data_IF_743915786819
#
_entry.id   IF_743915786819
#
_cell.length_a   1.000
_cell.length_b   1.000
_cell.length_c   1.000
_cell.angle_alpha   90.00
_cell.angle_beta   90.00
_cell.angle_gamma   90.00
#
_symmetry.space_group_name_H-M   'P 1'
#
loop_
_entity.id
_entity.type
_entity.pdbx_description
1 polymer ?
#
# COMPACT_ATOMS: atom_id res chain seq x y z
N UNK A 1 -63.27 -56.66 9.14
CA UNK A 1 -63.35 -55.55 10.53
C UNK A 1 -62.42 -54.54 11.21
N UNK A 2 -62.83 -53.89 11.25
CA UNK A 2 -61.90 -52.87 11.71
C UNK A 2 -60.44 -52.79 11.79
N UNK A 3 -59.45 -52.15 11.04
CA UNK A 3 -57.85 -52.20 10.89
C UNK A 3 -57.58 -50.94 12.10
N UNK A 4 -56.78 -51.00 12.91
CA UNK A 4 -56.41 -49.82 13.41
C UNK A 4 -55.10 -49.12 13.03
N UNK A 5 -55.05 -47.72 12.59
CA UNK A 5 -54.11 -46.83 11.84
C UNK A 5 -52.96 -47.04 12.99
N UNK A 6 -51.92 -47.58 13.17
CA UNK A 6 -50.54 -46.87 13.95
C UNK A 6 -49.91 -45.43 13.25
N UNK A 7 -50.03 -44.53 13.80
CA UNK A 7 -49.45 -42.89 13.14
C UNK A 7 -47.94 -43.33 13.72
N UNK A 8 -46.73 -43.26 12.82
CA UNK A 8 -45.40 -43.03 12.45
C UNK A 8 -45.63 -41.51 13.09
N UNK A 9 -44.75 -41.14 13.90
CA UNK A 9 -44.19 -39.61 14.32
C UNK A 9 -42.78 -39.62 14.00
N UNK A 10 -43.10 -38.97 13.07
CA UNK A 10 -41.57 -38.34 12.31
C UNK A 10 -40.92 -37.48 13.62
N UNK A 11 -39.71 -37.69 13.70
CA UNK A 11 -38.74 -36.72 14.80
C UNK A 11 -38.13 -36.13 13.53
N UNK A 12 -38.25 -34.99 12.91
CA UNK A 12 -37.34 -34.10 12.26
C UNK A 12 -36.37 -33.57 13.24
N UNK A 13 -35.07 -33.72 13.35
CA UNK A 13 -33.52 -33.97 14.06
C UNK A 13 -33.56 -32.66 12.74
N UNK A 14 -33.68 -31.53 13.79
CA UNK A 14 -33.06 -30.00 13.12
C UNK A 14 -31.77 -29.95 12.97
N UNK A 15 -30.73 -30.39 11.56
CA UNK A 15 -29.81 -30.35 11.62
C UNK A 15 -29.39 -28.89 12.05
N UNK A 16 -28.71 -28.94 12.61
CA UNK A 16 -28.10 -27.35 12.99
C UNK A 16 -27.03 -26.46 11.89
N UNK A 17 -27.41 -25.63 11.49
CA UNK A 17 -26.56 -25.36 10.56
C UNK A 17 -25.50 -25.18 10.83
N UNK A 18 -24.50 -26.04 10.17
CA UNK A 18 -22.70 -25.54 10.29
C UNK A 18 -22.83 -24.56 9.28
N UNK A 19 -22.48 -23.04 10.08
CA UNK A 19 -21.81 -22.40 9.65
C UNK A 19 -20.96 -22.10 8.27
N UNK A 20 -21.04 -22.09 7.37
CA UNK A 20 -20.35 -22.46 5.94
C UNK A 20 -19.35 -21.70 6.33
N UNK A 21 -17.41 -21.48 6.59
CA UNK A 21 -16.57 -20.60 6.33
C UNK A 21 -16.94 -19.68 4.76
N UNK A 22 -17.70 -18.00 5.57
CA UNK A 22 -18.18 -17.19 4.25
C UNK A 22 -16.68 -16.98 3.04
N UNK A 23 -17.11 -17.76 2.57
CA UNK A 23 -16.25 -17.37 1.03
C UNK A 23 -15.68 -16.07 0.51
N UNK A 24 -14.34 -16.01 0.77
CA UNK A 24 -13.56 -14.93 0.56
C UNK A 24 -14.46 -14.78 -0.92
N UNK A 25 -15.07 -13.26 -1.20
CA UNK A 25 -15.05 -12.86 -2.64
C UNK A 25 -14.24 -12.09 -2.57
N UNK A 26 -12.60 -12.29 -3.71
CA UNK A 26 -11.67 -11.17 -3.81
C UNK A 26 -12.40 -10.04 -4.72
N UNK A 27 -13.55 -9.70 -4.97
CA UNK A 27 -14.24 -8.73 -5.94
C UNK A 27 -14.94 -7.84 -5.12
N UNK A 28 -15.34 -7.70 -3.95
CA UNK A 28 -16.52 -7.03 -3.37
C UNK A 28 -15.51 -6.12 -2.31
N UNK A 29 -15.80 -4.49 -2.76
CA UNK A 29 -15.16 -3.82 -1.45
C UNK A 29 -15.82 -3.66 -0.43
N UNK A 30 -14.20 -3.72 0.60
CA UNK A 30 -15.23 -3.58 1.62
C UNK A 30 -15.32 -2.48 2.28
N UNK A 31 -15.88 -2.21 2.40
CA UNK A 31 -16.49 -0.46 3.51
C UNK A 31 -16.20 -1.23 4.67
N UNK A 32 -15.47 -0.82 5.45
CA UNK A 32 -15.42 -0.93 7.14
C UNK A 32 -15.70 -0.13 7.52
N UNK A 33 -16.85 0.11 8.30
CA UNK A 33 -16.92 0.70 9.25
C UNK A 33 -16.44 0.57 10.70
N UNK A 34 -15.96 2.39 10.54
CA UNK A 34 -14.96 2.08 12.19
C UNK A 34 -13.70 2.40 11.53
N UNK A 35 -13.18 3.62 11.71
CA UNK A 35 -12.06 4.64 11.93
C UNK A 35 -10.87 3.32 12.86
N UNK A 36 -10.27 2.82 11.58
CA UNK A 36 -8.73 2.75 12.38
C UNK A 36 -7.66 3.61 11.61
N UNK A 37 -7.15 4.20 11.60
CA UNK A 37 -5.92 4.93 12.03
C UNK A 37 -4.91 3.57 11.25
N UNK A 38 -4.64 3.51 9.94
CA UNK A 38 -3.50 2.45 9.96
C UNK A 38 -3.67 2.31 8.64
N UNK A 39 -2.93 1.37 7.93
CA UNK A 39 -2.10 1.16 6.65
C UNK A 39 -3.71 -0.40 6.14
N UNK A 40 -4.10 -0.25 5.17
CA UNK A 40 -5.42 -1.03 4.83
C UNK A 40 -4.75 -2.01 3.83
N UNK A 41 -5.55 -3.13 3.57
CA UNK A 41 -5.28 -3.50 2.07
C UNK A 41 -6.46 -3.23 1.36
N UNK A 42 -6.23 -2.48 -0.04
CA UNK A 42 -6.86 -1.95 -1.10
C UNK A 42 -7.58 -3.41 -1.86
N UNK A 43 -7.01 -4.10 -2.38
CA UNK A 43 -6.91 -5.34 -3.00
C UNK A 43 -6.24 -6.05 -3.22
N UNK A 44 -5.91 -7.42 -3.71
CA UNK A 44 -4.68 -8.14 -3.61
C UNK A 44 -5.41 -8.88 -5.45
N UNK A 45 -4.44 -9.37 -6.04
CA UNK A 45 -4.35 -10.15 -6.88
C UNK A 45 -3.21 -11.15 -7.29
N UNK A 46 -3.08 -12.13 -8.24
CA UNK A 46 -2.31 -12.62 -8.34
C UNK A 46 -2.27 -13.91 -9.79
N UNK A 47 -1.22 -14.56 -10.30
CA UNK A 47 -1.55 -15.52 -10.93
C UNK A 47 0.26 -16.52 -11.17
N UNK A 48 -0.32 -17.40 -12.12
CA UNK A 48 0.66 -18.33 -11.86
C UNK A 48 0.70 -18.44 -13.21
N UNK A 49 2.02 -19.73 -13.78
CA UNK A 49 1.62 -20.24 -15.10
C UNK A 49 2.18 -19.17 -16.16
N UNK A 50 3.09 -18.14 -16.06
CA UNK A 50 3.50 -17.39 -16.88
C UNK A 50 4.83 -17.29 -17.30
N UNK A 51 4.97 -17.22 -18.56
CA UNK A 51 6.58 -17.72 -19.26
C UNK A 51 6.99 -16.91 -20.13
N UNK A 52 7.84 -16.58 -20.60
CA UNK A 52 8.35 -15.36 -21.11
C UNK A 52 9.52 -14.57 -20.95
N UNK A 53 9.85 -13.03 -21.95
CA UNK A 53 10.57 -12.52 -21.05
C UNK A 53 10.15 -11.50 -20.24
N UNK A 54 8.48 -11.52 -20.04
CA UNK A 54 8.06 -10.85 -19.17
C UNK A 54 7.05 -11.79 -18.08
N UNK A 55 7.07 -11.66 -17.00
CA UNK A 55 5.86 -11.73 -16.06
C UNK A 55 5.06 -10.31 -16.15
N UNK A 56 3.31 -10.56 -16.17
CA UNK A 56 2.60 -9.45 -15.92
C UNK A 56 1.10 -9.95 -15.22
N UNK A 57 1.01 -9.22 -14.62
CA UNK A 57 -0.53 -8.93 -13.57
C UNK A 57 -1.47 -7.69 -13.70
N UNK A 58 -2.41 -7.84 -14.50
CA UNK A 58 -3.80 -6.94 -13.92
C UNK A 58 -3.76 -6.71 -12.63
N UNK A 59 -4.67 -5.00 -12.48
CA UNK A 59 -5.49 -5.36 -11.00
C UNK A 59 -6.97 -5.57 -11.24
N UNK A 60 -7.61 -5.75 -10.89
CA UNK A 60 -9.30 -5.83 -10.79
C UNK A 60 -9.80 -4.79 -11.13
N UNK A 61 -9.25 -3.85 -9.75
CA UNK A 61 -10.11 -2.36 -10.21
C UNK A 61 -8.38 -1.53 -9.85
N UNK A 62 -8.46 -0.12 -10.46
CA UNK A 62 -6.89 0.47 -10.52
C UNK A 62 -6.63 0.77 -8.89
N UNK A 63 -5.53 0.79 -8.25
CA UNK A 63 -5.25 1.32 -6.87
C UNK A 63 -5.63 2.68 -7.02
N UNK A 64 -6.29 3.33 -5.97
CA UNK A 64 -6.21 4.33 -5.40
C UNK A 64 -5.15 5.49 -5.37
N UNK A 65 -5.34 7.07 -5.76
CA UNK A 65 -3.97 7.98 -5.53
C UNK A 65 -3.61 7.91 -4.49
N UNK A 66 -2.62 8.00 -4.36
CA UNK A 66 -1.35 7.69 -2.85
C UNK A 66 -1.21 6.48 -2.20
N UNK A 67 -1.89 4.89 -2.67
CA UNK A 67 -1.90 4.09 -2.22
C UNK A 67 -0.30 3.60 -2.75
N UNK A 68 0.08 2.44 -1.62
CA UNK A 68 1.04 1.67 -2.68
C UNK A 68 1.16 0.41 -2.77
N UNK A 69 2.15 -0.18 -3.78
CA UNK A 69 1.62 -1.23 -4.81
C UNK A 69 2.66 -2.23 -3.84
N UNK A 70 2.58 -3.69 -3.42
CA UNK A 70 3.48 -4.58 -3.10
C UNK A 70 3.77 -5.35 -4.44
N UNK A 71 4.72 -5.43 -5.44
CA UNK A 71 4.80 -6.63 -6.04
C UNK A 71 5.37 -7.39 -5.63
N UNK A 72 5.54 -9.33 -5.98
CA UNK A 72 6.24 -9.64 -5.66
C UNK A 72 6.28 -10.70 -6.97
N UNK A 73 7.00 -10.81 -7.52
CA UNK A 73 7.53 -12.03 -8.74
C UNK A 73 8.28 -13.24 -8.25
N UNK A 74 7.76 -14.42 -9.04
CA UNK A 74 8.31 -15.76 -8.91
C UNK A 74 8.50 -16.15 -10.07
N UNK A 75 9.89 -16.77 -10.59
CA UNK A 75 9.91 -17.60 -11.67
C UNK A 75 10.92 -18.95 -11.23
N UNK A 76 11.23 -19.47 -12.04
CA UNK A 76 12.07 -20.71 -12.76
C UNK A 76 13.03 -20.59 -13.14
N UNK A 77 14.42 -20.71 -12.96
CA UNK A 77 15.53 -20.57 -13.42
C UNK A 77 16.58 -19.60 -12.99
N UNK A 78 17.63 -19.23 -13.87
CA UNK A 78 18.89 -18.11 -13.08
C UNK A 78 18.49 -17.17 -13.21
N UNK A 79 17.48 -16.96 -14.18
CA UNK A 79 17.45 -15.46 -15.00
C UNK A 79 16.82 -14.62 -13.68
N UNK A 80 17.31 -13.12 -14.53
CA UNK A 80 17.20 -11.73 -13.41
C UNK A 80 16.12 -10.66 -13.94
N UNK A 81 15.22 -10.31 -13.06
CA UNK A 81 14.79 -9.11 -13.97
C UNK A 81 15.25 -7.83 -13.97
N UNK A 82 15.14 -7.53 -14.97
CA UNK A 82 15.87 -6.08 -15.62
C UNK A 82 15.40 -5.20 -15.18
N UNK A 83 14.09 -4.56 -15.06
CA UNK A 83 12.85 -3.75 -14.83
C UNK A 83 11.83 -4.44 -14.38
N UNK A 84 11.08 -3.37 -13.44
CA UNK A 84 9.51 -3.35 -12.82
C UNK A 84 9.26 -2.47 -13.08
N UNK A 85 7.91 -2.33 -13.90
CA UNK A 85 7.22 -1.02 -14.76
C UNK A 85 5.75 -1.05 -14.75
N UNK A 86 5.09 -0.02 -14.76
CA UNK A 86 3.30 -0.20 -14.89
C UNK A 86 2.63 0.52 -16.14
N UNK A 87 2.02 -0.25 -16.83
CA UNK A 87 1.15 -0.42 -18.33
C UNK A 87 -0.12 0.15 -17.79
N UNK A 88 -0.69 0.43 -18.81
CA UNK A 88 -2.00 0.36 -18.96
C UNK A 88 -2.16 -1.17 -19.75
N UNK A 89 -2.77 -1.99 -19.46
CA UNK A 89 -2.82 -3.72 -19.88
C UNK A 89 -3.04 -3.72 -21.19
N UNK A 90 -4.09 -2.71 -22.26
CA UNK A 90 -4.05 -2.52 -23.40
C UNK A 90 -2.97 -2.34 -24.28
N UNK A 91 -1.73 -2.13 -23.89
CA UNK A 91 -0.18 -2.10 -24.20
C UNK A 91 0.18 -2.57 -24.18
N UNK A 92 0.03 -4.11 -24.48
CA UNK A 92 0.73 -5.69 -24.63
C UNK A 92 2.05 -5.34 -25.30
N UNK A 93 3.39 -5.34 -24.57
CA UNK A 93 4.57 -5.54 -25.51
C UNK A 93 4.26 -6.50 -26.44
N UNK A 94 4.21 -6.22 -27.73
CA UNK A 94 4.67 -7.10 -29.01
C UNK A 94 5.76 -7.60 -28.86
N UNK A 95 5.85 -9.02 -29.70
CA UNK A 95 7.51 -9.86 -29.43
C UNK A 95 8.63 -9.57 -29.72
N UNK A 96 8.69 -7.78 -29.99
CA UNK A 96 10.13 -7.85 -30.38
C UNK A 96 10.30 -6.12 -30.10
N UNK A 97 8.92 -5.51 -28.88
CA UNK A 97 9.51 -4.34 -28.19
C UNK A 97 8.98 -4.16 -26.87
N UNK A 98 9.42 -3.56 -26.53
CA UNK A 98 8.89 -2.90 -25.38
C UNK A 98 7.71 -2.34 -25.02
N UNK A 99 7.11 -1.72 -23.68
CA UNK A 99 5.71 -1.98 -23.79
C UNK A 99 5.25 -0.03 -23.81
N UNK A 100 3.85 0.12 -23.82
CA UNK A 100 3.37 0.97 -23.75
C UNK A 100 3.24 2.08 -22.80
N UNK A 101 2.70 2.96 -23.28
CA UNK A 101 3.28 4.22 -22.31
C UNK A 101 3.12 3.86 -20.48
N UNK A 102 4.58 3.74 -19.70
CA UNK A 102 4.43 3.79 -18.12
C UNK A 102 3.35 4.49 -17.67
N UNK A 103 2.72 4.37 -16.82
CA UNK A 103 1.75 4.98 -15.64
C UNK A 103 2.82 6.25 -14.91
N UNK A 104 4.11 5.61 -14.43
CA UNK A 104 4.82 6.70 -14.01
C UNK A 104 5.26 6.20 -12.50
N UNK A 105 4.53 5.37 -11.88
CA UNK A 105 5.20 4.51 -10.68
C UNK A 105 6.57 3.68 -10.61
N UNK A 106 7.17 4.37 -9.43
CA UNK A 106 8.04 3.95 -9.50
C UNK A 106 8.32 2.53 -8.12
N UNK A 107 9.08 1.79 -8.84
CA UNK A 107 9.39 0.39 -8.44
C UNK A 107 10.75 0.21 -7.67
N UNK A 108 10.70 0.15 -6.09
CA UNK A 108 12.00 0.26 -5.93
C UNK A 108 12.04 -1.56 -5.22
N UNK A 109 12.82 -2.28 -5.65
CA UNK A 109 13.75 -3.73 -5.11
C UNK A 109 13.39 -3.91 -3.99
N UNK A 110 12.98 -4.29 -2.91
CA UNK A 110 13.43 -4.36 -1.10
C UNK A 110 13.94 -5.68 -1.04
N UNK A 111 13.56 -6.57 -1.50
CA UNK A 111 14.31 -8.27 -1.51
C UNK A 111 14.31 -8.97 -2.50
N UNK A 112 15.12 -9.84 -3.12
CA UNK A 112 15.61 -10.70 -3.74
C UNK A 112 16.49 -11.78 -3.40
N UNK A 113 15.17 -13.60 -3.30
CA UNK A 113 16.28 -14.65 -3.14
C UNK A 113 16.29 -15.58 -4.19
N UNK A 114 16.71 -16.39 -4.26
CA UNK A 114 16.79 -17.69 -4.93
C UNK A 114 17.70 -18.80 -4.28
N UNK A 115 16.86 -20.22 -4.24
CA UNK A 115 17.57 -21.02 -4.35
C UNK A 115 17.18 -22.46 -5.17
N UNK A 116 17.68 -23.44 -4.97
CA UNK A 116 17.35 -24.59 -5.86
C UNK A 116 16.36 -24.80 -7.19
N UNK A 117 17.07 -23.44 -7.74
CA UNK A 117 16.45 -23.22 -9.17
C UNK A 117 14.89 -22.37 -9.43
N UNK A 118 14.69 -21.80 -8.29
CA UNK A 118 13.33 -21.19 -8.11
C UNK A 118 14.04 -19.59 -7.44
N UNK A 119 13.21 -18.64 -7.79
CA UNK A 119 13.62 -17.13 -7.57
C UNK A 119 12.60 -16.58 -7.40
N UNK A 120 12.69 -15.47 -6.40
CA UNK A 120 11.37 -14.65 -6.13
C UNK A 120 12.15 -12.90 -5.61
N UNK A 121 11.39 -12.06 -6.31
CA UNK A 121 11.73 -10.75 -5.73
C UNK A 121 10.53 -9.71 -5.06
N UNK A 122 10.26 -9.15 -4.64
CA UNK A 122 9.71 -7.70 -4.45
C UNK A 122 10.03 -6.63 -4.06
N UNK A 123 9.33 -6.12 -4.84
CA UNK A 123 9.12 -4.59 -5.15
C UNK A 123 8.23 -4.19 -4.66
N UNK A 124 8.58 -2.39 -4.54
CA UNK A 124 7.36 -0.93 -3.68
C UNK A 124 8.00 -0.58 -4.18
N UNK A 125 6.23 0.40 -4.61
CA UNK A 125 5.80 0.98 -5.33
C UNK A 125 5.11 2.90 -3.85
N UNK A 126 5.58 3.32 -3.88
CA UNK A 126 4.44 4.41 -3.11
C UNK A 126 4.15 5.38 -4.06
N UNK A 127 2.91 5.92 -3.41
CA UNK A 127 2.05 7.59 -3.98
C UNK A 127 2.01 6.84 -5.17
N UNK A 128 1.37 6.11 -5.56
CA UNK A 128 0.75 5.51 -6.55
C UNK A 128 -0.12 6.79 -7.34
N UNK A 129 0.45 6.97 -8.86
CA UNK A 129 -0.11 7.90 -9.32
C UNK A 129 -1.50 7.58 -10.12
N UNK A 130 -2.47 8.63 -9.95
CA UNK A 130 -3.90 8.34 -10.39
C UNK A 130 -3.84 8.21 -11.93
N UNK A 131 -5.41 6.69 -12.09
CA UNK A 131 -5.15 6.41 -13.28
C UNK A 131 -6.79 7.27 -13.87
N UNK A 132 -6.85 7.17 -14.89
CA UNK A 132 -8.30 7.85 -15.78
C UNK A 132 -9.37 7.34 -15.39
N UNK A 133 -8.93 5.85 -15.24
CA UNK A 133 -10.91 5.10 -15.29
C UNK A 133 -10.37 4.53 -13.86
N UNK A 134 -11.45 4.91 -13.13
CA UNK A 134 -11.68 4.12 -11.57
C UNK A 134 -12.60 2.86 -12.08
N UNK A 135 -13.27 2.50 -12.72
CA UNK A 135 -13.74 1.51 -13.47
C UNK A 135 -13.22 0.41 -14.47
N UNK A 136 -12.12 -0.05 -14.31
CA UNK A 136 -11.54 -0.08 -15.56
C UNK A 136 -11.92 -1.33 -16.56
N UNK A 137 -11.54 -1.01 -17.99
CA UNK A 137 -11.67 -2.22 -18.76
C UNK A 137 -10.75 -3.52 -18.50
N UNK A 138 -10.88 -4.67 -19.12
CA UNK A 138 -9.49 -5.35 -19.52
C UNK A 138 -8.22 -4.20 -19.81
N UNK A 139 -8.88 -3.46 -20.79
CA UNK A 139 -7.26 -2.74 -21.60
C UNK A 139 -7.80 -1.11 -20.79
N UNK A 140 -8.06 -0.77 -20.06
CA UNK A 140 -7.24 0.19 -19.30
C UNK A 140 -7.05 0.15 -17.54
N UNK A 141 -6.88 -1.39 -17.12
CA UNK A 141 -6.69 -2.15 -16.13
C UNK A 141 -4.86 -1.54 -16.17
N UNK A 142 -4.62 -1.31 -14.62
CA UNK A 142 -3.04 -1.23 -14.58
C UNK A 142 -2.79 -2.61 -14.47
N UNK A 143 -1.60 -2.92 -15.25
CA UNK A 143 -0.30 -4.07 -15.17
C UNK A 143 0.59 -3.83 -14.65
N UNK A 144 0.89 -4.59 -14.41
CA UNK A 144 2.67 -4.15 -13.32
C UNK A 144 3.32 -5.56 -14.33
N UNK A 145 4.26 -5.51 -14.47
CA UNK A 145 5.42 -6.03 -15.55
C UNK A 145 6.46 -6.26 -14.81
N UNK A 146 7.11 -7.39 -14.87
CA UNK A 146 8.68 -7.83 -14.56
C UNK A 146 9.32 -8.26 -15.73
N UNK A 147 9.78 -7.54 -16.35
CA UNK A 147 11.02 -8.15 -17.71
C UNK A 147 12.18 -8.17 -17.03
N UNK A 148 12.38 -9.81 -17.44
CA UNK A 148 13.71 -10.66 -17.44
C UNK A 148 14.88 -10.02 -18.53
N UNK A 149 15.98 -10.60 -18.39
CA UNK A 149 17.11 -10.50 -19.18
C UNK A 149 16.90 -11.61 -20.38
N UNK A 150 16.62 -12.74 -20.02
CA UNK A 150 16.28 -14.03 -20.80
C UNK A 150 14.90 -14.88 -20.41
N UNK A 151 13.96 -15.26 -21.38
CA UNK A 151 12.77 -15.90 -21.00
C UNK A 151 12.69 -16.82 -19.77
N UNK A 152 11.98 -16.60 -19.15
CA UNK A 152 11.62 -17.99 -17.95
C UNK A 152 10.36 -19.00 -18.53
N UNK A 153 10.94 -20.03 -18.46
CA UNK A 153 9.83 -21.42 -18.70
C UNK A 153 8.67 -21.12 -17.76
N UNK A 154 8.84 -21.10 -16.39
CA UNK A 154 7.52 -20.91 -15.35
C UNK A 154 7.64 -19.75 -14.07
N UNK A 155 6.54 -18.98 -14.04
CA UNK A 155 6.67 -17.78 -12.91
C UNK A 155 5.09 -17.15 -12.87
N UNK A 156 5.34 -15.96 -11.99
CA UNK A 156 4.22 -15.59 -12.06
C UNK A 156 4.07 -14.29 -10.75
N UNK A 157 3.01 -13.57 -10.48
CA UNK A 157 3.13 -12.71 -9.40
C UNK A 157 1.99 -12.29 -8.64
N UNK A 158 2.48 -11.75 -7.45
CA UNK A 158 1.05 -11.69 -6.29
C UNK A 158 1.41 -9.57 -6.19
N UNK A 159 0.33 -9.38 -7.05
CA UNK A 159 0.10 -7.84 -6.33
C UNK A 159 -0.75 -7.08 -5.26
N UNK A 160 -0.12 -6.36 -4.49
CA UNK A 160 -1.50 -5.58 -3.45
C UNK A 160 -1.47 -4.82 -3.57
N UNK A 161 -2.33 -3.59 -3.30
CA UNK A 161 -2.39 -2.21 -3.54
C UNK A 161 -3.12 -1.94 -1.56
N UNK A 162 -2.14 -0.98 -1.13
CA UNK A 162 -2.36 -0.85 0.64
C UNK A 162 -2.73 0.88 0.22
N UNK A 163 -4.03 0.95 0.91
CA UNK A 163 -3.83 2.79 1.42
C UNK A 163 -3.24 2.59 3.04
N UNK A 164 -3.25 4.01 2.92
CA UNK A 164 -2.31 4.29 4.28
C UNK A 164 -0.51 4.37 4.68
N UNK A 165 -0.40 3.78 3.52
CA UNK A 165 0.89 3.71 3.56
C UNK A 165 2.17 5.33 3.47
N UNK A 166 2.65 5.28 3.94
CA UNK A 166 3.60 6.30 3.68
C UNK A 166 3.95 7.13 2.16
N UNK A 167 3.70 8.08 1.93
CA UNK A 167 4.02 8.50 0.50
C UNK A 167 5.03 8.87 -0.35
N UNK A 168 6.39 8.95 1.00
CA UNK A 168 7.69 9.00 0.34
C UNK A 168 8.33 7.49 0.59
N UNK A 169 9.00 7.17 -0.33
CA UNK A 169 9.56 6.02 -0.06
C UNK A 169 10.46 5.27 0.84
N UNK A 170 11.57 6.55 1.31
CA UNK A 170 12.22 6.21 1.91
C UNK A 170 11.97 6.32 3.96
N UNK A 171 10.67 6.64 3.86
CA UNK A 171 9.70 6.56 5.05
C UNK A 171 8.93 5.30 4.85
N UNK A 172 8.30 5.03 3.94
CA UNK A 172 7.13 3.69 3.58
C UNK A 172 8.17 2.69 3.93
N UNK A 173 9.30 2.30 3.78
CA UNK A 173 10.29 1.30 3.87
C UNK A 173 10.83 1.20 5.38
N UNK A 174 10.31 -0.10 5.76
CA UNK A 174 11.08 -0.36 7.38
C UNK A 174 11.74 -1.16 7.06
N UNK A 175 12.36 -2.31 8.32
CA UNK A 175 12.92 -3.58 7.98
C UNK A 175 11.95 -4.58 6.98
N UNK A 176 13.63 -5.01 6.85
CA UNK A 176 12.80 -6.30 5.34
C UNK A 176 14.16 -7.36 5.46
N UNK A 177 13.87 -8.69 5.17
CA UNK A 177 14.73 -9.94 5.13
C UNK A 177 14.28 -11.14 4.64
N UNK A 178 15.17 -11.51 3.62
CA UNK A 178 14.69 -12.59 3.10
C UNK A 178 15.77 -13.84 3.22
N UNK A 179 14.95 -15.04 3.40
CA UNK A 179 15.51 -16.16 3.42
C UNK A 179 15.16 -17.57 2.32
N UNK A 180 16.44 -18.19 1.82
CA UNK A 180 15.76 -19.65 1.65
C UNK A 180 16.61 -20.73 1.96
N UNK A 181 15.76 -21.77 2.24
CA UNK A 181 15.88 -22.97 2.78
C UNK A 181 15.78 -24.60 2.02
N UNK A 182 16.14 -25.36 2.21
CA UNK A 182 15.61 -26.82 1.75
C UNK A 182 15.17 -27.59 3.05
N UNK A 183 13.49 -28.00 2.51
CA UNK A 183 13.19 -29.04 3.15
C UNK A 183 13.22 -30.94 3.11
N UNK A 184 13.10 -31.28 3.99
CA UNK A 184 13.60 -33.01 3.59
C UNK A 184 13.30 -33.93 4.25
N UNK A 185 11.78 -33.48 5.11
CA UNK A 185 11.06 -34.01 6.20
C UNK A 185 9.85 -32.86 6.83
N UNK A 186 9.03 -33.15 7.38
CA UNK A 186 7.71 -32.75 7.93
C UNK A 186 7.91 -32.11 8.87
N UNK A 187 7.27 -31.36 9.78
CA UNK A 187 7.25 -29.60 8.99
C UNK A 187 8.62 -29.22 9.12
N UNK A 188 8.63 -28.46 7.98
CA UNK A 188 9.69 -27.56 7.46
C UNK A 188 9.79 -26.13 7.65
N UNK A 189 10.20 -25.34 8.49
CA UNK A 189 10.15 -24.13 9.20
C UNK A 189 10.99 -23.09 7.97
N UNK A 190 9.89 -22.41 7.11
CA UNK A 190 10.56 -21.17 6.39
C UNK A 190 10.08 -20.30 6.93
N UNK A 191 11.76 -19.53 7.43
CA UNK A 191 11.81 -18.22 8.82
C UNK A 191 12.91 -17.28 7.70
N UNK A 192 12.15 -16.17 6.95
CA UNK A 192 12.74 -14.85 6.55
C UNK A 192 13.80 -14.31 7.62
N UNK A 193 13.00 -14.49 9.17
CA UNK A 193 14.06 -14.09 10.35
C UNK A 193 12.79 -12.98 10.60
N UNK A 194 13.60 -12.11 11.65
CA UNK A 194 12.29 -11.13 12.30
C UNK A 194 12.72 -10.10 12.18
N UNK A 195 11.52 -9.27 11.99
CA UNK A 195 11.32 -7.62 11.85
C UNK A 195 10.83 -6.73 12.92
N UNK A 196 11.26 -5.90 12.90
CA UNK A 196 10.90 -4.69 13.90
C UNK A 196 9.74 -4.00 13.29
N UNK A 197 8.41 -4.00 13.92
CA UNK A 197 7.57 -2.88 13.38
C UNK A 197 7.51 -1.83 13.65
N UNK A 198 7.14 -0.52 13.95
CA UNK A 198 6.16 0.78 14.72
C UNK A 198 5.05 0.35 14.43
N UNK A 199 4.37 1.57 15.29
CA UNK A 199 2.58 1.38 15.66
C UNK A 199 2.40 2.04 14.44
N UNK A 200 1.03 1.43 13.95
CA UNK A 200 0.59 1.39 12.82
C UNK A 200 1.29 0.83 11.79
N UNK A 201 2.09 0.50 11.64
CA UNK A 201 3.25 -0.39 10.59
C UNK A 201 2.69 -2.01 10.36
N UNK A 202 2.68 -2.25 8.81
CA UNK A 202 2.04 -3.51 8.90
C UNK A 202 3.31 -4.30 8.12
N UNK A 203 3.14 -5.69 8.28
CA UNK A 203 4.28 -6.58 7.90
C UNK A 203 3.59 -7.46 6.87
N UNK A 204 4.22 -7.34 5.59
CA UNK A 204 3.97 -8.26 4.74
C UNK A 204 4.71 -9.55 4.59
N UNK A 205 4.29 -10.12 4.35
CA UNK A 205 5.24 -11.96 4.27
C UNK A 205 4.64 -12.74 3.47
N UNK A 206 5.38 -13.01 2.51
CA UNK A 206 5.60 -14.01 1.36
C UNK A 206 6.06 -15.16 1.45
N UNK A 207 5.89 -16.74 1.24
CA UNK A 207 6.59 -17.93 1.36
C UNK A 207 5.97 -18.63 0.01
N UNK A 208 7.23 -19.19 -0.55
CA UNK A 208 6.84 -19.95 -1.95
C UNK A 208 7.88 -20.98 -1.58
N UNK A 209 7.41 -22.23 -2.40
CA UNK A 209 7.95 -23.79 -2.43
C UNK A 209 7.92 -24.26 -4.08
N UNK A 210 8.73 -24.69 -4.02
CA UNK A 210 8.17 -25.91 -5.83
C UNK A 210 8.07 -27.12 -5.16
N UNK A 211 7.48 -27.42 -4.13
CA UNK A 211 6.52 -28.58 -3.78
C UNK A 211 5.32 -28.06 -3.58
N UNK A 212 4.58 -29.39 -4.27
CA UNK A 212 3.05 -28.87 -4.24
C UNK A 212 2.21 -29.40 -2.90
N UNK A 213 2.62 -28.84 -2.05
CA UNK A 213 1.98 -29.00 -0.55
C UNK A 213 1.92 -27.38 0.52
N UNK A 214 0.87 -27.39 0.70
CA UNK A 214 0.96 -26.67 1.55
C UNK A 214 1.42 -26.05 2.86
N UNK A 215 1.12 -24.91 3.14
CA UNK A 215 1.84 -24.69 4.42
C UNK A 215 0.68 -24.06 5.74
N UNK A 216 1.30 -24.12 6.93
CA UNK A 216 0.45 -23.22 7.87
C UNK A 216 1.10 -22.06 8.01
N UNK A 217 -0.12 -21.01 8.03
CA UNK A 217 0.47 -19.79 8.14
C UNK A 217 1.34 -19.33 8.97
N UNK A 218 1.89 -18.10 9.05
CA UNK A 218 2.55 -17.56 10.46
C UNK A 218 1.39 -17.09 11.18
N UNK A 219 1.46 -17.78 12.64
CA UNK A 219 1.01 -16.72 13.51
C UNK A 219 0.22 -15.88 13.58
N UNK A 220 -0.85 -14.96 14.01
CA UNK A 220 -1.07 -13.92 13.70
C UNK A 220 -1.28 -13.02 13.20
N UNK A 221 -0.82 -13.36 11.70
CA UNK A 221 -0.98 -13.04 10.66
C UNK A 221 -1.89 -13.37 9.63
N UNK A 222 -2.56 -12.73 9.13
CA UNK A 222 -3.83 -13.06 8.24
C UNK A 222 -3.64 -13.35 6.93
N UNK A 223 -4.21 -14.39 6.44
CA UNK A 223 -3.74 -14.92 5.09
C UNK A 223 -4.35 -14.08 3.89
N UNK A 224 -3.83 -13.37 2.76
CA UNK A 224 -4.41 -13.02 1.77
C UNK A 224 -4.46 -13.70 0.94
N UNK A 225 -3.74 -14.56 0.48
CA UNK A 225 -3.76 -15.44 -0.73
C UNK A 225 -3.05 -16.54 -0.27
N UNK A 226 -3.52 -17.66 -1.18
CA UNK A 226 -2.47 -18.88 -1.41
C UNK A 226 -3.14 -19.37 -3.00
N UNK A 227 -1.90 -19.87 -3.82
CA UNK A 227 -1.63 -19.87 -5.04
C UNK A 227 -1.12 -21.05 -5.39
N UNK A 228 -1.04 -22.29 -5.95
CA UNK A 228 -0.76 -23.41 -6.55
C UNK A 228 -0.90 -23.92 -8.16
N UNK A 229 0.14 -23.99 -8.72
CA UNK A 229 0.14 -24.31 -10.18
C UNK A 229 1.00 -26.19 -9.90
N UNK A 230 1.78 -26.34 -10.94
CA UNK A 230 2.18 -27.81 -11.15
C UNK A 230 3.94 -27.35 -10.89
N UNK A 231 4.50 -26.46 -11.04
CA UNK A 231 5.59 -25.61 -10.46
C UNK A 231 5.40 -25.34 -8.72
N UNK A 232 4.52 -24.71 -8.76
CA UNK A 232 4.71 -23.38 -7.25
C UNK A 232 3.71 -23.62 -6.73
N UNK A 233 4.31 -23.77 -5.26
CA UNK A 233 2.64 -22.84 -4.64
C UNK A 233 3.50 -21.69 -3.92
N UNK A 234 2.64 -21.14 -3.58
CA UNK A 234 2.98 -19.51 -2.40
C UNK A 234 1.53 -18.88 -1.88
N UNK A 235 2.08 -18.48 -0.90
CA UNK A 235 1.32 -17.86 0.32
C UNK A 235 1.82 -16.58 0.78
N UNK A 236 1.13 -15.31 0.39
CA UNK A 236 1.36 -14.61 1.33
C UNK A 236 0.17 -13.69 2.55
N UNK A 237 1.12 -13.69 3.02
CA UNK A 237 0.14 -13.09 4.70
C UNK A 237 0.22 -11.44 4.97
N UNK A 238 -0.11 -10.96 5.69
CA UNK A 238 -0.07 -9.66 6.74
C UNK A 238 -0.43 -9.40 8.32
N UNK A 239 -0.11 -8.62 8.51
CA UNK A 239 0.13 -8.02 9.86
C UNK A 239 0.28 -6.94 10.20
N UNK A 240 -1.07 -5.75 10.48
CA UNK A 240 -0.87 -4.73 11.03
C UNK A 240 -0.65 -4.45 12.30
N UNK A 241 -0.14 -3.94 12.80
CA UNK A 241 0.11 -3.69 14.67
C UNK A 241 -0.27 -2.56 15.03
N UNK A 242 -1.08 -2.05 15.79
CA UNK A 242 -1.11 -0.53 16.57
C UNK A 242 -0.44 -0.10 17.56
N UNK A 243 0.53 -1.01 17.67
CA UNK A 243 1.57 -0.97 18.77
C UNK A 243 3.27 -1.15 18.18
N UNK A 244 4.58 -0.86 18.78
CA UNK A 244 5.50 -1.48 18.04
C UNK A 244 6.00 -2.40 18.56
N UNK A 245 6.05 -3.14 17.87
CA UNK A 245 6.69 -4.51 18.43
C UNK A 245 7.83 -5.59 17.18
N UNK A 246 8.34 -6.24 17.36
CA UNK A 246 8.74 -7.74 16.55
C UNK A 246 7.96 -8.59 15.89
N UNK A 247 8.37 -9.14 15.02
CA UNK A 247 7.64 -9.96 14.34
C UNK A 247 8.14 -10.93 13.52
N UNK A 248 8.03 -12.22 13.83
CA UNK A 248 9.17 -13.52 13.30
C UNK A 248 7.89 -14.02 12.38
N UNK A 249 7.53 -13.67 11.11
CA UNK A 249 6.80 -14.83 10.14
C UNK A 249 7.51 -16.27 10.03
N UNK A 250 6.44 -17.23 10.30
CA UNK A 250 7.27 -18.49 10.12
C UNK A 250 6.27 -19.26 9.64
N UNK A 251 6.72 -20.21 8.01
CA UNK A 251 5.71 -20.80 7.64
C UNK A 251 5.70 -22.43 7.96
N UNK A 252 5.11 -23.38 8.29
CA UNK A 252 4.91 -24.63 7.90
C UNK A 252 5.14 -25.54 7.50
N UNK A 253 6.18 -25.47 6.31
CA UNK A 253 5.71 -26.72 5.22
C UNK A 253 5.80 -27.98 5.11
N UNK A 254 5.08 -28.94 4.55
CA UNK A 254 4.45 -30.33 5.01
C UNK A 254 5.25 -30.79 3.34
N UNK A 255 6.49 -31.01 3.61
CA UNK A 255 7.03 -31.59 2.02
C UNK A 255 6.85 -33.18 2.30
N UNK A 256 6.78 -33.71 1.30
CA UNK A 256 6.91 -35.12 1.11
C UNK A 256 8.17 -35.48 0.62
N UNK A 257 8.91 -34.79 -0.11
CA UNK A 257 9.75 -35.29 -0.71
C UNK A 257 10.92 -33.66 -0.48
N UNK A 258 12.24 -33.55 -0.82
CA UNK A 258 13.24 -32.96 -1.01
C UNK A 258 12.74 -31.51 -1.78
N UNK A 259 12.97 -30.18 -1.36
CA UNK A 259 12.06 -29.17 -2.01
C UNK A 259 12.70 -28.16 -1.54
N UNK A 260 12.97 -26.86 -2.38
CA UNK A 260 13.37 -25.68 -1.74
C UNK A 260 12.14 -24.75 -1.28
N UNK A 261 12.25 -24.25 -0.04
CA UNK A 261 11.31 -22.97 -0.15
C UNK A 261 11.91 -21.54 -0.22
N UNK A 262 11.56 -20.88 -0.34
CA UNK A 262 12.02 -19.05 -0.77
C UNK A 262 11.06 -18.31 0.19
N UNK A 263 10.65 -17.41 1.63
CA UNK A 263 10.46 -16.48 2.48
C UNK A 263 11.40 -15.23 2.43
N UNK A 264 10.12 -14.42 2.31
CA UNK A 264 10.24 -12.69 2.77
C UNK A 264 9.84 -11.97 3.86
N UNK A 265 10.10 -10.72 4.55
CA UNK A 265 9.06 -10.56 5.34
C UNK A 265 9.51 -8.84 4.60
N UNK A 266 8.71 -7.79 4.57
CA UNK A 266 9.04 -6.33 4.77
C UNK A 266 8.14 -5.78 5.70
N UNK A 267 8.50 -4.74 6.61
CA UNK A 267 7.48 -3.40 6.84
C UNK A 267 7.43 -2.19 6.15
N UNK A 268 6.15 -2.38 5.77
CA UNK A 268 5.67 -0.76 5.31
C UNK A 268 4.99 -0.05 6.55
N UNK A 269 5.67 1.25 6.87
CA UNK A 269 5.34 2.37 7.77
C UNK A 269 4.08 3.19 7.24
N UNK A 270 2.83 3.77 8.38
CA UNK A 270 1.47 4.47 7.99
C UNK A 270 2.15 5.73 7.47
N UNK A 271 1.12 5.88 6.11
CA UNK A 271 1.37 7.52 5.90
C UNK A 271 2.03 8.62 7.07
N UNK A 272 2.54 9.30 7.55
CA UNK A 272 2.73 10.09 8.09
C UNK A 272 1.57 11.43 7.98
N UNK A 273 1.06 11.48 9.30
CA UNK A 273 0.25 12.95 9.31
C UNK A 273 0.33 13.88 8.53
N UNK A 274 -1.29 14.37 8.01
CA UNK A 274 -0.58 15.60 6.98
C UNK A 274 -1.24 16.84 7.79
N UNK A 275 -0.73 17.83 7.27
CA UNK A 275 -0.84 18.98 7.64
C UNK A 275 -2.01 19.63 6.69
N UNK A 276 -2.93 20.07 7.76
CA UNK A 276 -4.61 20.66 7.66
C UNK A 276 -4.57 22.69 7.97
N UNK A 277 -5.04 23.21 7.06
CA UNK A 277 -5.21 24.75 7.88
C UNK A 277 -6.47 24.22 8.89
N UNK A 278 -6.86 24.87 10.06
CA UNK A 278 -8.08 24.50 11.10
C UNK A 278 -8.10 26.01 10.86
N UNK A 279 -7.59 27.02 10.80
CA UNK A 279 -8.34 28.76 10.29
C UNK A 279 -7.29 28.51 9.00
N UNK A 280 -8.30 29.14 8.38
CA UNK A 280 -8.02 29.60 7.34
C UNK A 280 -7.42 30.95 6.42
N UNK A 281 -6.32 31.46 6.22
CA UNK A 281 -5.97 32.68 5.36
C UNK A 281 -7.32 33.72 5.22
N UNK A 282 -7.49 35.23 6.07
CA UNK A 282 -8.68 35.67 5.44
C UNK A 282 -7.96 36.68 4.63
N UNK A 283 -8.89 37.14 4.22
CA UNK A 283 -8.80 38.88 2.83
C UNK A 283 -8.10 39.82 4.25
N UNK A 284 -7.08 40.64 3.81
CA UNK A 284 -6.50 41.51 4.95
C UNK A 284 -5.48 42.83 3.43
N UNK A 285 -5.69 43.68 3.99
CA UNK A 285 -5.00 44.90 3.05
C UNK A 285 -3.32 44.93 3.08
N UNK A 286 -2.73 45.39 2.46
CA UNK A 286 -1.37 45.15 2.08
C UNK A 286 -0.18 45.59 2.97
N UNK A 287 0.83 44.87 3.99
CA UNK A 287 1.05 44.99 5.04
C UNK A 287 0.61 45.20 6.03
N UNK A 288 -0.78 45.01 6.26
CA UNK A 288 -1.21 44.32 7.36
C UNK A 288 -1.42 43.06 7.51
N UNK A 289 -1.01 42.44 9.28
CA UNK A 289 -1.47 41.13 9.37
C UNK A 289 -2.74 40.64 9.43
N UNK A 290 -2.39 39.47 8.80
CA UNK A 290 -3.54 37.90 8.67
C UNK A 290 -4.33 38.00 9.81
N UNK A 291 -5.25 38.10 9.82
CA UNK A 291 -6.43 38.15 11.09
C UNK A 291 -7.77 37.50 10.57
N UNK A 292 -8.09 36.29 11.49
CA UNK A 292 -7.03 36.06 12.72
C UNK A 292 -6.13 35.38 11.85
N UNK A 293 -5.47 34.90 13.41
CA UNK A 293 -4.02 34.29 12.84
C UNK A 293 -4.26 32.89 11.89
N UNK A 294 -3.11 32.35 11.09
CA UNK A 294 -3.25 31.11 10.07
C UNK A 294 -3.10 30.43 11.17
N UNK A 295 -3.71 29.10 11.26
CA UNK A 295 -3.23 28.12 12.20
C UNK A 295 -3.40 26.80 10.93
N UNK A 296 -2.53 25.67 11.38
CA UNK A 296 -2.26 24.77 10.60
C UNK A 296 -1.67 23.59 11.86
N UNK A 297 -2.92 21.96 11.40
CA UNK A 297 -3.17 21.34 12.51
C UNK A 297 -2.36 20.24 11.80
N UNK A 298 -1.43 19.25 12.57
CA UNK A 298 -1.55 17.82 11.91
C UNK A 298 -2.72 16.99 12.43
N UNK A 299 -3.25 16.37 10.94
CA UNK A 299 -4.01 15.68 11.03
C UNK A 299 -3.75 14.04 10.81
N UNK A 300 -4.56 13.26 11.02
CA UNK A 300 -4.14 12.14 10.29
C UNK A 300 -5.59 11.62 9.26
N UNK A 301 -5.23 10.76 8.70
CA UNK A 301 -6.06 10.31 7.12
C UNK A 301 -7.23 10.36 7.56
N UNK A 302 -8.00 10.03 8.21
CA UNK A 302 -9.01 10.09 8.78
C UNK A 302 -9.43 11.75 9.80
N UNK A 303 -8.25 12.66 9.71
CA UNK A 303 -8.81 14.23 9.60
C UNK A 303 -8.74 14.28 11.32
N UNK A 304 -8.39 13.38 12.14
CA UNK A 304 -8.13 13.48 13.67
C UNK A 304 -7.05 14.15 13.80
N UNK A 305 -6.66 15.33 14.81
CA UNK A 305 -5.77 15.82 14.97
C UNK A 305 -4.97 14.83 16.47
N UNK A 306 -3.43 15.42 15.66
CA UNK A 306 -2.44 14.04 15.86
C UNK A 306 -1.88 15.23 17.09
N UNK A 307 -2.08 15.45 18.43
CA UNK A 307 -1.60 15.84 19.31
C UNK A 307 -0.18 16.20 19.83
N UNK A 308 0.42 14.97 19.27
CA UNK A 308 1.52 14.55 19.93
C UNK A 308 2.71 15.41 18.79
N UNK A 309 2.14 16.04 17.71
CA UNK A 309 3.44 16.50 17.03
C UNK A 309 3.91 17.70 17.46
N UNK A 310 5.04 17.91 17.40
CA UNK A 310 6.03 19.07 18.21
C UNK A 310 7.23 19.29 17.16
N UNK A 311 6.73 19.21 15.69
CA UNK A 311 7.99 19.45 14.61
C UNK A 311 7.74 20.82 14.09
N UNK A 312 8.56 21.48 13.37
CA UNK A 312 8.68 22.39 12.99
C UNK A 312 7.19 22.60 11.70
N UNK A 313 6.67 23.68 11.69
CA UNK A 313 6.04 23.88 10.32
C UNK A 313 6.17 25.43 9.46
N UNK A 314 6.70 25.25 8.05
CA UNK A 314 6.68 26.15 7.51
C UNK A 314 6.05 26.67 6.44
N UNK A 315 5.25 27.99 6.23
CA UNK A 315 4.61 28.80 5.66
C UNK A 315 5.31 29.77 4.34
N UNK A 316 4.72 29.32 3.34
CA UNK A 316 5.45 30.07 2.15
C UNK A 316 3.83 30.59 1.31
N UNK A 317 3.63 31.10 0.18
CA UNK A 317 3.19 31.38 -0.64
C UNK A 317 2.91 30.20 -1.93
N UNK A 318 2.15 29.75 -2.07
CA UNK A 318 1.56 28.53 -3.13
C UNK A 318 1.14 29.70 -3.80
N UNK A 319 -0.32 29.79 -4.39
CA UNK A 319 -0.21 30.82 -5.94
C UNK A 319 0.05 32.36 -5.26
N UNK A 320 0.79 33.17 -6.37
CA UNK A 320 1.00 33.89 -6.18
C UNK A 320 0.15 35.39 -6.79
N UNK A 321 -0.91 35.77 -6.81
CA UNK A 321 -1.99 36.69 -6.74
C UNK A 321 -1.60 37.78 -7.14
N UNK A 322 -0.69 38.50 -7.09
CA UNK A 322 -0.06 39.99 -6.99
C UNK A 322 -0.35 40.48 -8.48
N UNK A 323 -1.21 41.83 -8.36
CA UNK A 323 -1.61 42.25 -9.63
C UNK A 323 -0.48 42.72 -10.68
N UNK A 324 0.98 43.42 -10.18
CA UNK A 324 1.56 44.13 -11.35
C UNK A 324 3.01 43.16 -10.90
N UNK A 325 3.16 42.98 -9.66
CA UNK A 325 4.90 42.21 -9.38
C UNK A 325 4.51 41.01 -8.34
N UNK A 326 5.31 39.87 -8.40
CA UNK A 326 4.21 38.51 -7.30
C UNK A 326 4.48 39.40 -5.92
N UNK A 327 3.59 39.28 -5.12
CA UNK A 327 3.74 39.24 -3.25
C UNK A 327 4.73 38.69 -2.90
N UNK A 328 4.94 39.21 -1.63
CA UNK A 328 6.56 38.89 -0.66
C UNK A 328 5.80 38.67 0.67
N UNK A 329 5.73 37.16 1.09
CA UNK A 329 4.67 37.18 2.46
C UNK A 329 6.08 37.24 3.60
N UNK A 330 5.62 38.06 4.49
CA UNK A 330 6.15 38.27 5.68
C UNK A 330 5.69 38.07 7.04
N UNK A 331 6.27 37.89 7.52
CA UNK A 331 6.39 37.45 9.22
C UNK A 331 7.17 36.54 9.42
N UNK A 332 6.80 35.65 10.56
CA UNK A 332 7.03 34.52 11.30
C UNK A 332 6.71 33.47 10.26
N UNK A 333 8.06 33.02 9.17
CA UNK A 333 7.41 31.60 8.27
C UNK A 333 7.83 30.08 8.83
N UNK A 334 8.47 30.51 9.92
CA UNK A 334 8.50 28.46 10.60
C UNK A 334 8.41 28.72 12.31
N UNK A 335 7.30 28.07 12.79
CA UNK A 335 7.16 27.81 13.85
C UNK A 335 6.65 26.57 14.30
N UNK A 336 7.34 26.12 15.30
CA UNK A 336 7.09 25.08 16.37
C UNK A 336 5.62 24.60 16.62
N UNK A 337 5.47 23.14 16.05
CA UNK A 337 4.09 23.24 16.58
C UNK A 337 4.12 22.54 17.89
N UNK A 338 2.39 23.42 18.72
CA UNK A 338 1.96 23.30 20.01
C UNK A 338 1.24 21.95 19.79
N UNK A 339 0.95 20.64 20.79
CA UNK A 339 -0.32 20.09 20.88
C UNK A 339 -0.41 19.70 19.22
N UNK A 340 0.63 19.52 17.67
CA UNK A 340 0.23 19.24 16.94
C UNK A 340 -0.52 20.69 15.96
N UNK A 341 -0.56 21.51 16.98
CA UNK A 341 -0.84 23.21 16.23
C UNK A 341 0.03 23.68 16.06
N UNK A 342 0.32 24.46 14.76
CA UNK A 342 1.12 25.74 14.30
C UNK A 342 0.54 27.07 14.33
N UNK A 343 0.85 28.39 14.66
CA UNK A 343 0.11 29.34 14.78
C UNK A 343 1.16 30.18 14.30
N UNK A 344 0.46 31.27 13.17
CA UNK A 344 1.38 31.85 12.57
C UNK A 344 1.13 33.55 12.72
N UNK A 345 1.29 34.47 13.84
CA UNK A 345 0.36 35.11 14.54
C UNK A 345 0.41 37.01 13.27
N UNK A 346 1.67 36.64 12.72
CA UNK A 346 2.32 37.95 12.18
C UNK A 346 2.30 38.23 10.98
N UNK A 347 1.95 37.02 9.97
CA UNK A 347 1.47 37.04 8.62
C UNK A 347 0.92 38.34 7.93
N UNK A 348 2.06 38.97 6.70
CA UNK A 348 1.30 39.86 6.05
C UNK A 348 1.85 39.75 4.66
N UNK A 349 1.16 40.70 3.25
CA UNK A 349 1.69 40.29 2.10
C UNK A 349 1.77 41.31 1.87
N UNK A 350 2.66 41.56 0.72
CA UNK A 350 3.11 43.50 0.32
C UNK A 350 2.25 44.05 -0.74
N UNK A 351 1.40 43.07 -1.13
CA UNK A 351 0.67 43.22 -2.67
C UNK A 351 -0.40 43.29 -2.97
N UNK A 352 -1.12 44.02 -3.53
CA UNK A 352 -2.67 43.92 -3.81
C UNK A 352 -2.89 42.48 -4.67
N UNK A 353 -3.67 41.94 -4.49
CA UNK A 353 -4.01 40.57 -5.36
C UNK A 353 -5.14 39.61 -4.81
N UNK A 354 -5.20 38.81 -6.14
CA UNK A 354 -6.44 37.93 -5.76
C UNK A 354 -6.31 36.31 -5.96
N UNK A 355 -6.76 35.82 -5.10
CA UNK A 355 -6.59 34.61 -5.28
C UNK A 355 -5.24 33.79 -4.80
N UNK A 356 -4.36 34.87 -4.21
CA UNK A 356 -3.51 33.67 -3.62
C UNK A 356 -4.14 32.88 -2.47
N UNK A 357 -2.83 31.99 -2.25
CA UNK A 357 -3.03 30.66 -1.96
C UNK A 357 -1.26 30.69 -0.50
N UNK A 358 -1.40 29.88 0.31
CA UNK A 358 -0.66 29.83 0.91
C UNK A 358 -0.07 28.49 1.31
N UNK A 359 0.92 27.75 1.12
CA UNK A 359 1.35 26.21 1.44
C UNK A 359 2.06 26.09 2.58
N UNK A 360 2.19 25.29 2.89
CA UNK A 360 2.66 24.72 4.55
C UNK A 360 3.39 23.00 4.21
N UNK A 361 4.52 22.72 4.15
CA UNK A 361 5.30 21.83 4.66
C UNK A 361 6.49 21.59 6.08
N UNK A 362 6.14 20.35 6.17
CA UNK A 362 7.09 19.84 7.60
C UNK A 362 7.78 18.83 7.44
N UNK A 363 8.96 18.00 8.02
CA UNK A 363 9.53 16.86 7.67
C UNK A 363 8.91 15.90 8.36
N UNK A 364 8.97 14.77 6.86
CA UNK A 364 7.73 13.71 7.36
C UNK A 364 6.62 13.91 7.91
N UNK A 365 5.64 14.57 7.25
CA UNK A 365 4.36 14.87 7.40
C UNK A 365 3.77 15.66 6.03
N UNK A 366 2.62 14.77 5.36
CA UNK A 366 2.06 15.85 3.84
C UNK A 366 1.93 17.27 4.04
N UNK A 367 2.60 17.88 3.12
CA UNK A 367 1.76 19.26 3.08
C UNK A 367 0.41 19.39 2.70
N UNK A 368 -0.11 20.74 2.72
CA UNK A 368 -1.19 21.42 2.51
C UNK A 368 -1.23 22.82 1.95
N UNK A 369 -2.05 22.99 1.24
CA UNK A 369 -2.45 24.42 0.43
C UNK A 369 -3.66 25.18 1.10
N UNK A 370 -3.23 26.34 1.67
CA UNK A 370 -5.25 26.86 1.70
C UNK A 370 -6.07 27.28 0.56
N UNK A 371 -7.18 27.20 1.09
CA UNK A 371 -8.34 28.30 0.31
C UNK A 371 -7.91 29.36 -0.13
N UNK A 372 -7.89 29.95 -1.09
CA UNK A 372 -7.68 30.84 -1.93
C UNK A 372 -8.20 32.17 -1.46
N UNK A 373 -7.67 33.38 -1.13
CA UNK A 373 -7.90 34.65 -0.27
C UNK A 373 -7.24 35.72 -1.20
N UNK A 374 -7.89 36.98 -0.86
CA UNK A 374 -7.65 38.00 -1.93
C UNK A 374 -6.85 39.39 -0.99
N UNK A 375 -5.74 39.78 -1.43
CA UNK A 375 -5.11 41.63 -0.86
C UNK A 375 -5.40 42.68 -1.33
N UNK A 376 -6.48 43.20 -0.52
CA UNK A 376 -6.95 44.06 -1.02
C UNK A 376 -8.53 44.66 -0.57
N UNK A 377 -8.77 45.99 -0.99
CA UNK A 377 -9.60 46.65 -1.09
C UNK A 377 -11.02 46.52 -1.57
N UNK A 378 -12.21 46.13 -1.72
CA UNK A 378 -13.38 45.71 -2.33
C UNK A 378 -13.21 46.14 -3.78
#
# INVERSE_FOLDING_TARGET
MRGTLLGLLLLLAACSDAVSPARHDPGAPRFATVASTGIRLDQMVGELSESGYHIAKAFATNPHLGDAIVATFFWSGPNTIVSVADHLCDDVPQPSGYPGTPVGNTYTLVESVSAGGISMATYVATNVQNYPDPNPTPQTALCVHAIFAQPVPDGGALLSAWSGVSSAATLALGQHHAAAGAGTTTPTVADPGSVSMGAGSMAYGVSMSNALVGADAPPEFATLTVQSDQYFIDEANDLVSDTARSVDPRWGWYFTQPSTWLASVLVLNPAADHLAFSVQPSRTLPFETITPAVQVRVVDDAGNPVTGFTGSVTIAIGHNGGMLMGGTLSGTKTVTAVNGVATFNDLSIDQFGDGYTLVVSSAGVGGAESAPFNVGAF
#
